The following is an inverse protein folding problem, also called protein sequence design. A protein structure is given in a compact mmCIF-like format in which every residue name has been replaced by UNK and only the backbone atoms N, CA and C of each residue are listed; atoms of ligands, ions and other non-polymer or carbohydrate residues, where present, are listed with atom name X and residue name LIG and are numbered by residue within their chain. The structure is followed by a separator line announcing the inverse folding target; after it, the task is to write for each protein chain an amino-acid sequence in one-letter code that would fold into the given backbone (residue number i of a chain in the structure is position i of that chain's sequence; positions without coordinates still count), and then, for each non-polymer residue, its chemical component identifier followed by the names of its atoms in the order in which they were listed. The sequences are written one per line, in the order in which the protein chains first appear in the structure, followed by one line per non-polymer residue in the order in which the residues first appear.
data_IF_869312565267
#
_entry.id   IF_869312565267
#
_cell.length_a   1.000
_cell.length_b   1.000
_cell.length_c   1.000
_cell.angle_alpha   90.00
_cell.angle_beta   90.00
_cell.angle_gamma   90.00
#
_symmetry.space_group_name_H-M   'P 1'
#
loop_
_entity.id
_entity.type
_entity.pdbx_description
1 polymer ?
#
# COMPACT_ATOMS: atom_id res chain seq x y z
N UNK A 1 -10.62 1.82 -1.64
CA UNK A 1 -9.42 0.89 -1.38
C UNK A 1 -10.32 0.02 -0.10
N UNK A 2 -10.98 -0.05 0.44
CA UNK A 2 -11.51 -0.45 1.87
C UNK A 2 -12.65 -1.54 1.48
N UNK A 3 -13.16 -1.94 0.59
CA UNK A 3 -14.27 -2.60 -0.44
C UNK A 3 -13.82 -4.36 -0.49
N UNK A 4 -12.74 -4.26 -0.46
CA UNK A 4 -11.58 -5.46 -0.75
C UNK A 4 -11.26 -6.08 0.53
N UNK A 5 -11.43 -5.55 2.14
CA UNK A 5 -10.40 -5.83 3.12
C UNK A 5 -11.66 -7.04 3.67
N UNK A 6 -12.66 -7.21 4.22
CA UNK A 6 -13.50 -8.14 4.60
C UNK A 6 -13.43 -9.63 3.18
N UNK A 7 -14.02 -9.07 1.82
CA UNK A 7 -13.44 -10.59 1.18
C UNK A 7 -12.12 -10.89 1.31
N UNK A 8 -10.96 -10.14 1.40
CA UNK A 8 -9.64 -10.92 1.33
C UNK A 8 -9.31 -11.65 2.84
N UNK A 9 -9.62 -10.83 3.69
CA UNK A 9 -9.68 -11.60 5.05
C UNK A 9 -10.37 -13.17 5.35
N UNK A 10 -11.64 -13.20 3.99
CA UNK A 10 -12.35 -13.71 4.41
C UNK A 10 -11.82 -15.12 2.87
N UNK A 11 -10.51 -14.95 2.28
CA UNK A 11 -9.97 -15.63 1.33
C UNK A 11 -10.85 -15.72 -0.03
N UNK A 12 -12.12 -14.92 -0.47
CA UNK A 12 -13.01 -14.91 -0.91
C UNK A 12 -12.01 -13.68 -2.30
N UNK A 13 -11.38 -12.81 -2.21
CA UNK A 13 -10.64 -11.62 -2.92
C UNK A 13 -8.92 -12.12 -2.77
N UNK A 14 -8.10 -11.73 -4.23
CA UNK A 14 -6.93 -11.76 -3.66
C UNK A 14 -6.02 -10.93 -3.08
N UNK A 15 -6.92 -9.77 -2.85
CA UNK A 15 -6.11 -8.45 -2.16
C UNK A 15 -5.63 -7.52 -2.84
N UNK A 16 -5.11 -7.29 -3.85
CA UNK A 16 -4.17 -6.80 -4.98
C UNK A 16 -5.34 -6.24 -5.71
N UNK A 17 -4.59 -5.23 -6.44
CA UNK A 17 -5.62 -4.22 -7.57
C UNK A 17 -5.07 -5.66 -8.84
N UNK A 18 -6.54 -6.05 -9.23
CA UNK A 18 -6.68 -6.52 -10.68
C UNK A 18 -6.32 -5.85 -11.62
N UNK A 19 -6.27 -4.81 -12.20
CA UNK A 19 -5.61 -3.70 -12.96
C UNK A 19 -4.20 -3.59 -12.62
N UNK A 20 -4.17 -3.67 -11.82
CA UNK A 20 -1.91 -3.68 -11.35
C UNK A 20 -1.57 -4.81 -12.33
N UNK A 21 -2.63 -6.14 -12.22
CA UNK A 21 -1.81 -7.29 -12.66
C UNK A 21 -2.16 -7.11 -14.24
N UNK A 22 -3.42 -7.09 -14.68
CA UNK A 22 -3.16 -6.55 -16.55
C UNK A 22 -2.56 -5.70 -16.63
N UNK A 23 -2.72 -4.59 -16.34
CA UNK A 23 -1.38 -3.73 -16.84
C UNK A 23 -0.36 -4.26 -17.58
N UNK A 24 0.46 -5.02 -16.07
CA UNK A 24 2.13 -5.52 -16.19
C UNK A 24 1.49 -6.73 -17.14
N UNK A 25 0.39 -7.75 -17.18
CA UNK A 25 0.01 -8.73 -18.19
C UNK A 25 0.16 -7.51 -19.57
N UNK A 26 0.09 -6.59 -19.89
CA UNK A 26 -0.07 -6.03 -21.18
C UNK A 26 1.04 -5.65 -21.37
N UNK A 27 2.14 -5.40 -20.63
CA UNK A 27 3.63 -4.84 -20.93
C UNK A 27 4.67 -5.65 -20.33
N UNK A 28 4.85 -6.95 -19.86
CA UNK A 28 5.79 -7.36 -19.67
C UNK A 28 6.84 -7.79 -20.52
N UNK A 29 6.31 -8.05 -22.00
CA UNK A 29 6.97 -7.83 -22.96
C UNK A 29 7.90 -6.94 -23.44
N UNK A 30 7.18 -5.29 -23.26
CA UNK A 30 7.82 -4.49 -23.55
C UNK A 30 8.84 -3.78 -22.47
N UNK A 31 8.41 -4.61 -21.33
CA UNK A 31 9.64 -4.35 -19.95
C UNK A 31 10.48 -4.64 -19.97
N UNK A 32 10.58 -5.93 -20.28
CA UNK A 32 11.61 -7.12 -20.74
C UNK A 32 12.60 -6.03 -21.83
N UNK A 33 12.07 -6.70 -22.50
CA UNK A 33 12.98 -5.90 -24.04
C UNK A 33 13.54 -4.72 -23.87
N UNK A 34 13.15 -3.61 -23.47
CA UNK A 34 13.40 -2.52 -23.15
C UNK A 34 14.35 -2.04 -21.85
N UNK A 35 14.10 -3.32 -21.35
CA UNK A 35 14.79 -2.70 -19.81
C UNK A 35 13.78 -1.84 -19.09
N UNK A 36 12.75 -1.77 -18.83
CA UNK A 36 12.33 -0.67 -18.05
C UNK A 36 12.23 -1.17 -16.94
N UNK A 37 12.50 -0.01 -16.27
CA UNK A 37 11.59 -0.35 -14.74
C UNK A 37 10.50 0.61 -13.97
N UNK A 38 9.74 -0.50 -13.19
CA UNK A 38 8.73 -0.27 -12.91
C UNK A 38 8.31 0.18 -11.38
N UNK A 39 7.70 0.75 -11.02
CA UNK A 39 6.91 1.23 -9.33
C UNK A 39 6.07 0.83 -9.79
N UNK A 40 4.92 0.62 -8.63
CA UNK A 40 3.80 0.76 -9.29
C UNK A 40 2.57 0.46 -7.52
N UNK A 41 2.09 1.31 -7.26
CA UNK A 41 1.00 0.77 -5.93
C UNK A 41 -0.39 0.91 -6.40
N UNK A 42 -0.08 -0.80 -6.75
CA UNK A 42 -0.92 -2.08 -6.75
C UNK A 42 -1.69 -3.08 -5.80
N UNK A 43 -0.10 -3.20 -5.22
CA UNK A 43 -0.15 -4.47 -4.24
C UNK A 43 -1.72 -4.20 -2.95
N UNK A 44 -2.12 -3.24 -2.84
CA UNK A 44 -3.15 -3.02 -2.01
C UNK A 44 -3.03 -3.42 -0.51
N UNK A 45 -3.90 -4.94 -0.20
CA UNK A 45 -3.62 -5.44 0.79
C UNK A 45 -2.91 -6.40 0.87
N UNK A 46 -2.13 -6.81 0.15
CA UNK A 46 -1.54 -8.28 -0.65
C UNK A 46 -0.29 -8.10 -1.77
N UNK A 47 0.88 -7.13 -1.63
CA UNK A 47 1.49 -6.97 -2.23
C UNK A 47 2.37 -7.77 -2.52
N UNK A 48 2.45 -8.55 -1.82
CA UNK A 48 3.42 -10.33 -1.48
C UNK A 48 2.88 -11.35 -3.03
N UNK A 49 0.94 -11.11 -3.23
CA UNK A 49 0.58 -12.35 -3.52
C UNK A 49 0.79 -11.82 -4.92
N UNK A 50 0.40 -10.51 -5.62
CA UNK A 50 0.60 -9.66 -6.39
C UNK A 50 2.08 -10.02 -7.49
N UNK A 51 3.19 -10.06 -6.52
CA UNK A 51 4.72 -9.39 -6.76
C UNK A 51 4.98 -10.87 -7.20
N UNK A 52 3.82 -12.48 -6.35
CA UNK A 52 4.49 -13.89 -6.92
C UNK A 52 3.53 -14.07 -8.13
N UNK A 53 2.57 -13.60 -8.30
CA UNK A 53 1.76 -13.46 -9.72
C UNK A 53 2.86 -13.52 -11.03
N UNK A 54 3.15 -11.85 -10.67
CA UNK A 54 3.98 -11.35 -12.10
C UNK A 54 5.16 -11.90 -12.25
N UNK A 55 6.08 -12.60 -11.09
CA UNK A 55 7.05 -13.25 -11.14
C UNK A 55 7.14 -14.38 -11.74
N UNK A 56 5.44 -14.91 -11.41
CA UNK A 56 5.14 -16.22 -12.03
C UNK A 56 5.00 -15.82 -13.99
N UNK A 57 4.16 -14.75 -14.37
CA UNK A 57 3.84 -14.71 -15.40
C UNK A 57 5.25 -14.06 -15.92
N UNK A 58 6.55 -13.67 -15.36
CA UNK A 58 7.96 -12.89 -16.26
C UNK A 58 8.27 -14.41 -16.19
N UNK A 59 8.44 -15.76 -15.44
CA UNK A 59 8.78 -17.05 -15.66
C UNK A 59 8.17 -17.50 -16.93
N UNK A 60 6.69 -17.48 -17.15
CA UNK A 60 5.76 -18.42 -18.14
C UNK A 60 6.52 -17.59 -19.51
N UNK A 61 6.84 -16.45 -19.88
CA UNK A 61 6.85 -15.61 -20.66
C UNK A 61 9.11 -15.73 -21.16
N UNK A 62 9.10 -16.45 -20.26
CA UNK A 62 10.84 -16.66 -20.13
C UNK A 62 12.01 -15.55 -19.96
N UNK A 63 11.50 -14.66 -19.40
CA UNK A 63 12.12 -13.51 -18.72
C UNK A 63 12.71 -13.65 -17.58
N UNK A 64 14.03 -12.42 -17.07
CA UNK A 64 14.88 -12.72 -15.99
C UNK A 64 14.49 -11.21 -15.36
N UNK A 65 13.10 -11.26 -15.06
CA UNK A 65 12.97 -9.93 -14.43
C UNK A 65 12.81 -10.14 -12.69
N UNK A 66 12.94 -8.94 -11.99
CA UNK A 66 13.26 -8.90 -10.38
C UNK A 66 12.01 -8.15 -9.84
N UNK A 67 11.51 -9.30 -9.30
CA UNK A 67 10.20 -8.63 -9.01
C UNK A 67 9.48 -8.56 -7.08
N UNK A 68 10.40 -7.25 -6.65
CA UNK A 68 10.21 -7.49 -5.25
C UNK A 68 8.94 -6.84 -5.02
N UNK A 69 9.10 -6.57 -3.85
CA UNK A 69 7.43 -6.11 -3.64
C UNK A 69 7.42 -5.66 -1.54
N UNK A 70 7.10 -3.99 -1.78
CA UNK A 70 7.06 -3.42 -0.36
C UNK A 70 5.77 -4.38 0.16
N UNK A 71 6.53 -4.62 1.66
CA UNK A 71 5.22 -5.47 2.59
C UNK A 71 4.68 -4.12 3.14
N UNK A 72 5.15 -2.79 3.04
CA UNK A 72 4.00 -1.67 3.57
C UNK A 72 4.49 -1.46 5.25
N UNK A 73 3.38 -1.06 5.76
CA UNK A 73 3.15 -0.27 7.37
C UNK A 73 1.97 -0.67 7.52
N UNK A 74 1.56 -2.41 7.98
CA UNK A 74 0.38 -2.51 8.33
C UNK A 74 0.74 -2.20 9.83
N UNK A 75 -0.17 -1.13 10.45
CA UNK A 75 -0.02 -0.96 11.75
C UNK A 75 -1.49 -1.32 12.52
N UNK A 76 -2.22 -2.34 12.09
CA UNK A 76 -2.92 -2.75 12.66
C UNK A 76 -2.92 -3.70 13.90
N UNK A 77 -1.75 -4.28 14.28
CA UNK A 77 -1.33 -5.04 15.06
C UNK A 77 -0.70 -3.83 16.31
N UNK A 78 -0.53 -2.81 16.18
CA UNK A 78 -0.31 -1.70 17.25
C UNK A 78 -1.26 -1.36 18.21
N UNK A 79 -3.04 -1.48 17.19
CA UNK A 79 -4.08 -0.81 17.73
C UNK A 79 -5.32 -1.93 18.45
N UNK A 80 -5.77 -0.71 19.25
CA UNK A 80 -6.88 -2.04 19.50
C UNK A 80 -7.94 -2.51 18.83
N UNK A 81 -8.96 -3.92 18.74
CA UNK A 81 -9.42 -4.60 17.71
C UNK A 81 -10.70 -3.73 17.64
N UNK A 82 -10.98 -2.60 18.73
CA UNK A 82 -12.07 -2.00 18.13
C UNK A 82 -11.69 0.05 18.26
N UNK A 83 -12.39 0.51 17.18
CA UNK A 83 -12.42 1.87 17.28
C UNK A 83 -12.91 2.86 18.83
N UNK A 84 -12.11 3.67 19.10
CA UNK A 84 -12.96 4.16 20.31
C UNK A 84 -13.93 4.62 20.60
N UNK A 85 -14.56 4.47 21.91
CA UNK A 85 -15.94 4.68 22.21
C UNK A 85 -16.31 5.91 22.34
N UNK A 86 -14.90 6.88 23.30
CA UNK A 86 -14.75 8.03 23.68
C UNK A 86 -13.93 8.57 23.17
N UNK A 87 -13.51 9.96 23.57
CA UNK A 87 -12.09 10.69 22.90
C UNK A 87 -10.90 11.02 23.86
N UNK A 88 -11.32 10.53 24.43
CA UNK A 88 -10.00 10.00 25.70
C UNK A 88 -9.64 9.13 25.20
N UNK A 89 -9.97 7.81 24.61
CA UNK A 89 -9.36 6.81 24.13
C UNK A 89 -8.90 6.87 22.68
N UNK A 90 -9.14 7.82 22.56
CA UNK A 90 -8.97 8.26 20.60
C UNK A 90 -7.40 8.50 20.56
N UNK A 91 -6.84 8.02 19.94
CA UNK A 91 -5.05 8.58 19.35
C UNK A 91 -5.38 10.09 18.72
N UNK A 92 -4.17 10.83 18.89
CA UNK A 92 -4.24 11.98 18.92
C UNK A 92 -4.54 12.45 17.69
N UNK A 93 -5.62 13.10 17.53
CA UNK A 93 -5.40 13.71 15.64
C UNK A 93 -4.20 14.28 15.72
N UNK A 94 -3.97 14.34 14.04
CA UNK A 94 -2.73 14.95 13.18
C UNK A 94 -2.01 16.17 13.59
N UNK A 95 -3.06 17.22 13.62
CA UNK A 95 -3.28 18.61 13.83
C UNK A 95 -3.02 18.95 15.31
N UNK A 96 -3.31 18.26 16.17
CA UNK A 96 -3.09 18.25 17.87
C UNK A 96 -2.43 19.16 18.39
N UNK A 97 -1.13 18.65 18.06
CA UNK A 97 0.10 20.31 18.19
C UNK A 97 -0.02 21.74 17.54
N UNK A 98 -1.01 21.62 16.33
CA UNK A 98 -1.20 22.81 16.07
C UNK A 98 -1.95 24.18 16.98
N UNK A 99 -1.13 24.88 17.19
CA UNK A 99 -2.14 26.07 17.66
C UNK A 99 -3.06 26.88 17.26
N UNK A 100 -2.99 26.85 15.99
CA UNK A 100 -3.59 27.36 14.92
C UNK A 100 -4.79 26.35 14.18
N UNK A 101 -5.05 25.47 15.01
CA UNK A 101 -6.19 24.69 14.25
C UNK A 101 -7.16 24.38 15.83
N UNK A 102 -8.60 24.72 15.56
CA UNK A 102 -9.54 24.48 16.35
C UNK A 102 -10.11 23.05 16.00
N UNK A 103 -9.89 21.76 16.76
CA UNK A 103 -10.32 20.62 17.12
C UNK A 103 -12.02 21.20 16.73
N UNK A 104 -13.03 20.29 16.31
CA UNK A 104 -14.28 20.38 16.64
C UNK A 104 -14.97 18.94 17.07
N UNK A 105 -15.98 18.60 17.91
CA UNK A 105 -16.28 17.44 18.06
C UNK A 105 -16.64 16.34 16.82
N UNK A 106 -16.81 17.18 16.02
CA UNK A 106 -16.86 16.54 14.47
C UNK A 106 -15.31 15.39 14.10
N UNK A 107 -14.56 16.32 14.78
CA UNK A 107 -13.07 15.81 14.68
C UNK A 107 -13.05 13.91 15.27
N UNK A 108 -14.11 13.82 15.89
CA UNK A 108 -14.31 12.63 16.79
C UNK A 108 -15.13 11.77 16.40
N UNK A 109 -15.75 12.13 15.47
CA UNK A 109 -16.87 11.68 15.02
C UNK A 109 -17.46 10.61 15.45
N UNK A 110 -16.48 8.74 15.25
CA UNK A 110 -15.77 7.57 15.21
C UNK A 110 -16.19 7.40 17.01
N UNK A 111 -16.16 7.98 17.79
CA UNK A 111 -15.92 7.99 19.20
C UNK A 111 -17.55 8.04 19.64
N UNK A 112 -18.27 7.36 19.22
CA UNK A 112 -20.04 7.26 19.96
C UNK A 112 -20.11 6.09 21.18
N UNK A 113 -20.12 6.78 22.58
CA UNK A 113 -20.37 5.89 23.73
C UNK A 113 -21.25 5.00 23.59
N UNK A 114 -22.33 5.23 23.23
CA UNK A 114 -23.88 5.01 22.72
C UNK A 114 -24.21 4.13 21.78
N UNK A 115 -23.03 3.48 20.97
CA UNK A 115 -23.05 3.02 20.10
C UNK A 115 -22.90 1.76 19.79
N UNK A 116 -23.01 0.76 19.29
CA UNK A 116 -22.30 -0.53 18.63
C UNK A 116 -20.64 -0.12 18.46
N UNK A 117 -19.66 -1.32 18.77
CA UNK A 117 -17.99 -0.75 18.59
C UNK A 117 -18.27 -1.06 17.10
N UNK A 118 -16.89 -0.08 16.72
CA UNK A 118 -16.40 -1.13 15.42
C UNK A 118 -15.27 -1.70 15.48
N UNK A 119 -15.29 -2.54 14.89
CA UNK A 119 -14.12 -3.32 14.20
C UNK A 119 -13.18 -2.72 13.94
N UNK A 120 -12.23 -2.59 13.73
CA UNK A 120 -11.09 -2.09 12.79
C UNK A 120 -10.42 -3.45 12.20
N UNK A 121 -10.41 -2.92 10.40
CA UNK A 121 -10.22 -4.37 9.85
C UNK A 121 -9.22 -3.97 8.83
N UNK A 122 -8.47 -2.69 8.87
CA UNK A 122 -7.21 -2.61 8.62
C UNK A 122 -6.62 -0.70 9.17
N UNK A 123 -5.52 -1.05 9.25
CA UNK A 123 -4.89 0.45 9.61
C UNK A 123 -3.56 0.08 8.78
N UNK A 124 -3.36 1.03 8.04
CA UNK A 124 -1.50 1.48 7.12
C UNK A 124 -1.96 2.94 7.05
N UNK A 125 -0.29 3.23 7.40
CA UNK A 125 0.10 3.98 6.82
C UNK A 125 0.58 4.48 5.01
N UNK A 126 1.00 5.56 4.77
CA UNK A 126 1.38 5.81 3.45
C UNK A 126 3.04 5.81 3.48
N UNK A 127 3.48 5.07 2.62
CA UNK A 127 5.24 4.89 2.93
C UNK A 127 5.93 6.40 1.36
N UNK A 128 6.62 6.84 1.69
CA UNK A 128 7.62 7.97 1.00
C UNK A 128 8.05 6.87 -0.51
N UNK A 129 8.87 7.79 -1.37
CA UNK A 129 9.67 7.32 -2.24
C UNK A 129 11.00 6.57 -1.77
N UNK A 130 11.70 6.81 -0.47
CA UNK A 130 13.20 6.17 0.13
C UNK A 130 12.39 4.47 -0.65
N UNK A 131 12.09 3.75 0.16
CA UNK A 131 11.51 2.58 -0.03
C UNK A 131 11.97 1.90 -1.34
N UNK A 132 11.38 2.91 -1.87
CA UNK A 132 10.91 2.30 -3.54
C UNK A 132 12.53 2.63 -4.06
N UNK A 133 13.26 3.87 -3.50
CA UNK A 133 14.48 4.14 -4.34
C UNK A 133 15.68 2.53 -3.95
N UNK A 134 15.54 2.77 -2.80
CA UNK A 134 16.58 1.49 -2.24
C UNK A 134 16.34 0.42 -2.52
N UNK A 135 14.93 0.03 -2.97
CA UNK A 135 14.99 -1.44 -3.82
C UNK A 135 15.26 -1.19 -5.74
N UNK A 136 15.36 -0.15 -5.89
CA UNK A 136 15.92 -0.22 -7.48
C UNK A 136 17.33 -0.51 -6.91
N UNK A 137 17.76 -0.03 -6.53
CA UNK A 137 19.60 0.23 -6.11
C UNK A 137 19.89 -1.27 -6.02
N UNK A 138 19.11 -1.84 -5.54
CA UNK A 138 19.20 -3.79 -5.35
C UNK A 138 18.74 -4.25 -6.58
N UNK A 139 18.76 -3.50 -7.96
CA UNK A 139 18.60 -4.27 -8.83
C UNK A 139 17.37 -4.85 -9.29
N UNK A 140 15.96 -3.97 -8.91
CA UNK A 140 14.87 -4.55 -9.04
C UNK A 140 14.36 -4.16 -10.22
N UNK A 141 13.40 -4.66 -11.02
CA UNK A 141 12.70 -4.45 -12.27
C UNK A 141 11.12 -4.05 -12.20
N UNK A 142 10.68 -4.72 -11.07
CA UNK A 142 9.30 -4.50 -11.37
C UNK A 142 8.90 -4.23 -9.69
N UNK A 143 8.88 -3.01 -9.08
CA UNK A 143 8.53 -3.09 -7.37
C UNK A 143 7.14 -2.90 -7.36
N UNK A 144 6.73 -3.80 -6.40
CA UNK A 144 5.07 -3.50 -6.15
C UNK A 144 5.13 -3.17 -4.99
N UNK A 145 4.57 -1.93 -4.62
CA UNK A 145 4.00 -1.36 -3.21
C UNK A 145 3.03 -1.59 -3.01
N UNK A 146 2.70 -1.98 -1.43
CA UNK A 146 1.45 -1.88 -0.62
C UNK A 146 1.67 0.00 -0.22
N UNK A 147 0.39 0.89 -0.33
CA UNK A 147 0.04 1.67 -0.27
C UNK A 147 1.12 2.86 0.14
N UNK A 148 2.05 3.13 -1.26
CA UNK A 148 2.64 4.06 -1.00
C UNK A 148 1.97 5.53 -1.83
N UNK A 149 2.69 6.37 -1.21
CA UNK A 149 2.13 8.01 -1.54
C UNK A 149 1.56 7.93 -3.23
N UNK A 150 0.78 8.77 -3.49
CA UNK A 150 0.50 8.62 -5.22
C UNK A 150 1.94 9.16 -5.99
N UNK A 151 2.49 10.26 -5.10
CA UNK A 151 3.50 10.62 -5.34
C UNK A 151 4.68 9.94 -5.83
N UNK A 152 5.16 8.86 -4.80
CA UNK A 152 6.10 8.00 -4.15
C UNK A 152 6.67 7.63 -5.61
N UNK A 153 6.20 6.49 -5.96
CA UNK A 153 6.66 5.72 -7.33
C UNK A 153 7.18 6.53 -8.69
N UNK A 154 6.52 7.73 -8.65
CA UNK A 154 7.13 8.54 -9.46
C UNK A 154 8.64 9.37 -9.47
N UNK A 155 8.49 9.77 -8.30
CA UNK A 155 9.50 10.59 -6.91
C UNK A 155 10.65 9.32 -7.24
N UNK A 156 9.88 7.84 -6.88
CA UNK A 156 11.41 7.43 -6.48
C UNK A 156 11.92 7.06 -7.96
N UNK A 157 10.85 6.68 -9.05
CA UNK A 157 12.11 6.85 -10.13
C UNK A 157 12.68 7.57 -11.00
N UNK A 158 12.23 8.99 -10.90
CA UNK A 158 12.93 10.14 -11.37
C UNK A 158 13.86 10.17 -10.55
N UNK A 159 14.09 9.98 -9.43
CA UNK A 159 15.62 10.08 -8.08
C UNK A 159 16.55 8.85 -8.34
N UNK A 160 16.09 7.57 -8.83
CA UNK A 160 16.93 6.56 -9.42
C UNK A 160 17.45 6.74 -11.12
N UNK A 161 16.63 7.77 -11.44
CA UNK A 161 16.88 7.80 -12.95
C UNK A 161 18.74 8.68 -13.00
N UNK A 162 17.80 9.70 -12.10
CA UNK A 162 18.87 10.76 -11.76
C UNK A 162 20.50 10.83 -10.83
N UNK A 163 20.37 9.41 -10.33
CA UNK A 163 21.80 9.23 -9.60
C UNK A 163 22.66 8.15 -9.87
#
# INVERSE_FOLDING_TARGET
MANNVEPYAKGLHPGYEATALKGLELSIDAIAEKSIKVSINGGALNPEGLAVKVASLVSEKGYNLKVPYISGDNVLPKLNKYMPQRKEDALPHLNSLNSHITLTDKSYIFAQPNKESREIVSTNAYLNAHAIYEVFLKGADIIICRHASNASPIIACAWYWWS
#
